data_IF_909107596104
#
_entry.id   IF_909107596104
#
_cell.length_a   1.000
_cell.length_b   1.000
_cell.length_c   1.000
_cell.angle_alpha   90.00
_cell.angle_beta   90.00
_cell.angle_gamma   90.00
#
_symmetry.space_group_name_H-M   'P 1'
#
loop_
_entity.id
_entity.type
_entity.pdbx_description
1 polymer ?
#
# COMPACT_ATOMS: atom_id res chain seq x y z
N UNK A 1 -10.40 0.32 -0.47
CA UNK A 1 -8.86 0.51 -0.39
C UNK A 1 -8.41 1.69 -0.31
N UNK A 2 -7.69 2.76 -0.33
CA UNK A 2 -7.03 3.70 -0.44
C UNK A 2 -7.02 4.11 -1.37
N UNK A 3 -7.49 3.59 -2.74
CA UNK A 3 -8.19 4.36 -3.99
C UNK A 3 -9.36 5.26 -3.65
N UNK A 4 -9.71 5.05 -2.49
CA UNK A 4 -11.26 6.26 -2.13
C UNK A 4 -10.62 7.11 -1.90
N UNK A 5 -9.53 8.02 -1.53
CA UNK A 5 -9.17 9.23 -1.45
C UNK A 5 -8.82 9.69 -2.72
N UNK A 6 -8.95 11.70 -2.76
CA UNK A 6 -8.55 11.83 -3.88
C UNK A 6 -6.01 11.90 -3.94
N UNK A 7 -6.18 11.55 -4.96
CA UNK A 7 -4.67 11.71 -5.26
C UNK A 7 -4.01 12.76 -5.15
N UNK A 8 -2.59 12.78 -4.48
CA UNK A 8 -1.84 13.57 -4.28
C UNK A 8 -1.69 14.57 -3.08
N UNK A 9 -3.26 14.66 -2.52
CA UNK A 9 -3.68 15.05 -1.22
C UNK A 9 -3.04 14.15 -0.13
N UNK A 10 -2.83 14.75 0.98
CA UNK A 10 -2.50 13.84 2.21
C UNK A 10 -3.80 13.99 2.91
N UNK A 11 -4.09 12.30 3.06
CA UNK A 11 -5.70 11.84 3.74
C UNK A 11 -5.60 11.02 5.00
N UNK A 12 -6.82 10.90 5.92
CA UNK A 12 -6.15 9.81 6.62
C UNK A 12 -8.25 9.34 6.94
N UNK A 13 -8.39 9.11 8.13
CA UNK A 13 -9.90 8.39 7.92
C UNK A 13 -10.71 9.78 8.37
N UNK A 14 -10.34 10.68 9.00
CA UNK A 14 -10.88 11.35 8.79
C UNK A 14 -11.35 12.28 7.97
N UNK A 15 -10.50 12.34 6.91
CA UNK A 15 -10.45 13.02 5.19
C UNK A 15 -12.15 12.68 4.66
N UNK A 16 -12.99 13.74 4.59
CA UNK A 16 -14.38 13.54 4.34
C UNK A 16 -14.85 13.51 2.38
N UNK A 17 -13.49 14.15 2.25
CA UNK A 17 -13.49 14.45 0.75
C UNK A 17 -12.47 12.75 0.01
N UNK A 18 -13.50 12.40 -0.76
CA UNK A 18 -13.22 11.35 -2.10
C UNK A 18 -12.82 11.62 -3.23
N UNK A 19 -11.56 10.88 -3.78
CA UNK A 19 -11.13 11.22 -4.83
C UNK A 19 -12.46 10.76 -5.95
N UNK A 20 -11.97 10.83 -7.21
CA UNK A 20 -12.25 11.15 -8.46
C UNK A 20 -11.78 9.55 -8.92
N UNK A 21 -13.22 9.06 -10.38
CA UNK A 21 -12.84 7.88 -10.85
C UNK A 21 -13.33 6.67 -10.27
N UNK A 22 -13.09 5.49 -11.43
CA UNK A 22 -13.76 4.72 -11.18
C UNK A 22 -13.14 3.70 -9.74
N UNK A 23 -12.16 3.57 -9.31
CA UNK A 23 -11.27 3.11 -7.83
C UNK A 23 -12.38 3.72 -6.93
N UNK A 24 -12.35 5.06 -6.60
CA UNK A 24 -12.72 5.40 -5.87
C UNK A 24 -14.45 5.66 -5.89
N UNK A 25 -15.49 5.53 -6.83
CA UNK A 25 -16.66 5.12 -7.11
C UNK A 25 -16.52 3.76 -5.82
N UNK A 26 -15.67 2.80 -6.92
CA UNK A 26 -16.00 1.48 -6.86
C UNK A 26 -15.96 1.42 -4.96
N UNK A 27 -15.15 1.83 -4.21
CA UNK A 27 -14.62 1.95 -3.23
C UNK A 27 -15.81 2.55 -2.05
N UNK A 28 -16.20 3.87 -2.69
CA UNK A 28 -17.59 3.98 -1.99
C UNK A 28 -18.55 3.31 -2.17
N UNK A 29 -19.21 2.34 -3.40
CA UNK A 29 -20.04 1.71 -3.50
C UNK A 29 -19.89 0.97 -2.48
N UNK A 30 -19.02 -0.31 -2.27
CA UNK A 30 -18.71 -1.44 -1.22
C UNK A 30 -18.73 -0.93 0.17
N UNK A 31 -18.44 0.21 0.84
CA UNK A 31 -18.38 1.28 2.09
C UNK A 31 -20.39 1.21 2.01
N UNK A 32 -20.61 1.69 1.08
CA UNK A 32 -22.07 2.32 1.50
C UNK A 32 -22.74 0.61 1.64
N UNK A 33 -22.78 -0.15 0.66
CA UNK A 33 -23.73 -1.50 1.39
C UNK A 33 -22.97 -2.09 2.41
N UNK A 34 -21.40 -1.83 2.79
CA UNK A 34 -21.33 -2.56 4.03
C UNK A 34 -21.94 -1.89 5.15
N UNK A 35 -22.41 -0.58 4.96
CA UNK A 35 -23.12 0.02 6.16
C UNK A 35 -24.44 -0.25 6.73
N UNK A 36 -24.83 -1.32 5.13
CA UNK A 36 -26.25 -1.49 5.61
C UNK A 36 -26.09 -2.61 6.34
N UNK A 37 -25.08 -3.15 6.97
CA UNK A 37 -25.31 -4.58 8.10
C UNK A 37 -26.21 -4.37 9.25
N UNK A 38 -26.81 -5.24 9.30
CA UNK A 38 -27.97 -5.01 10.50
C UNK A 38 -27.36 -5.02 11.67
N UNK A 39 -28.47 -4.35 12.81
CA UNK A 39 -27.98 -4.05 14.09
C UNK A 39 -28.09 -5.04 14.80
N UNK A 40 -27.63 -5.37 15.64
CA UNK A 40 -26.36 -5.16 16.57
C UNK A 40 -24.94 -5.21 15.54
N UNK A 41 -24.33 -4.87 14.53
CA UNK A 41 -23.48 -5.53 13.83
C UNK A 41 -22.73 -4.82 14.25
N UNK A 42 -21.36 -4.95 14.72
CA UNK A 42 -19.86 -4.42 14.73
C UNK A 42 -19.48 -4.41 13.39
N UNK A 43 -19.54 -3.16 12.66
CA UNK A 43 -18.64 -3.07 10.97
C UNK A 43 -17.41 -2.09 11.53
N UNK A 44 -16.41 -2.45 10.88
CA UNK A 44 -15.16 -2.62 10.65
C UNK A 44 -14.81 -1.95 9.26
N UNK A 45 -14.27 -1.18 8.90
CA UNK A 45 -14.09 -1.09 7.11
C UNK A 45 -12.75 -0.52 7.31
N UNK A 46 -12.04 -1.43 6.69
CA UNK A 46 -10.19 -1.45 6.52
C UNK A 46 -10.09 -1.18 4.92
N UNK A 47 -9.52 0.03 4.80
CA UNK A 47 -8.77 0.45 3.59
C UNK A 47 -7.49 0.21 2.87
N UNK A 48 -7.12 -0.57 2.23
CA UNK A 48 -5.59 -1.14 2.28
C UNK A 48 -4.95 -0.67 1.31
N UNK A 49 -3.69 0.55 1.87
CA UNK A 49 -2.56 0.20 0.80
C UNK A 49 -1.94 -1.09 -0.29
N UNK A 50 -1.08 -0.72 -0.91
CA UNK A 50 -0.44 -1.86 -1.46
C UNK A 50 0.42 -2.76 -0.58
N UNK A 51 -0.42 -4.38 -0.18
CA UNK A 51 -0.28 -5.39 0.34
C UNK A 51 1.31 -5.72 -0.19
N UNK A 52 2.37 -5.72 1.10
CA UNK A 52 3.82 -6.17 0.39
C UNK A 52 4.18 -7.67 0.80
N UNK A 53 4.87 -9.12 0.37
CA UNK A 53 4.61 -9.96 0.88
C UNK A 53 5.74 -10.68 0.21
N UNK A 54 6.73 -11.40 1.02
CA UNK A 54 7.54 -11.83 0.39
C UNK A 54 7.29 -12.80 -0.99
N UNK A 55 6.21 -13.72 -0.20
CA UNK A 55 6.02 -14.50 -1.00
C UNK A 55 4.90 -14.49 -2.11
N UNK A 56 4.64 -13.58 -2.52
CA UNK A 56 3.14 -13.43 -3.47
C UNK A 56 3.11 -12.15 -3.49
N UNK A 57 1.72 -11.53 -4.53
CA UNK A 57 1.30 -10.73 -4.94
C UNK A 57 2.03 -9.31 -5.53
N UNK A 58 1.78 -7.79 -4.91
CA UNK A 58 2.71 -6.71 -5.72
C UNK A 58 3.70 -7.19 -5.05
N UNK A 59 4.48 -7.10 -4.48
CA UNK A 59 6.15 -7.63 -4.36
C UNK A 59 6.66 -8.56 -5.27
N UNK A 60 6.08 -9.77 -5.95
CA UNK A 60 6.88 -10.82 -6.24
C UNK A 60 6.72 -10.22 -8.05
N UNK A 61 5.76 -9.39 -8.35
CA UNK A 61 5.40 -8.58 -9.81
C UNK A 61 6.72 -7.67 -9.82
N UNK A 62 6.87 -6.75 -9.09
CA UNK A 62 7.82 -5.57 -8.82
C UNK A 62 9.50 -6.64 -8.61
N UNK A 63 9.22 -8.01 -7.99
CA UNK A 63 10.71 -8.31 -7.96
C UNK A 63 11.32 -9.43 -9.64
N UNK A 64 9.93 -10.00 -10.51
CA UNK A 64 10.18 -10.54 -11.28
C UNK A 64 11.74 -9.55 -12.23
N UNK A 65 10.86 -8.35 -13.21
CA UNK A 65 11.40 -7.99 -13.43
C UNK A 65 13.14 -7.35 -13.64
N UNK A 66 12.80 -6.61 -11.81
CA UNK A 66 14.24 -6.63 -11.28
C UNK A 66 15.26 -7.84 -10.82
N UNK A 67 14.94 -9.44 -10.81
CA UNK A 67 15.55 -10.09 -10.64
C UNK A 67 16.55 -10.34 -11.92
N UNK A 68 15.54 -10.42 -13.16
CA UNK A 68 15.72 -10.98 -14.33
C UNK A 68 16.71 -10.02 -14.93
N UNK A 69 16.77 -8.81 -14.57
CA UNK A 69 17.49 -7.49 -15.80
C UNK A 69 18.42 -6.84 -14.61
N UNK A 70 18.44 -7.00 -13.45
CA UNK A 70 18.93 -6.68 -12.60
C UNK A 70 19.10 -4.80 -12.62
N UNK A 71 17.65 -4.40 -13.09
CA UNK A 71 17.72 -2.71 -13.20
C UNK A 71 16.27 -2.54 -11.99
N UNK A 72 15.91 -1.44 -11.53
CA UNK A 72 15.20 -0.68 -10.50
C UNK A 72 14.46 0.19 -11.45
N UNK A 73 13.35 -0.22 -12.02
CA UNK A 73 12.70 0.81 -12.61
C UNK A 73 11.81 1.43 -11.94
N UNK A 74 11.77 3.27 -11.85
CA UNK A 74 10.85 4.15 -11.53
C UNK A 74 9.97 4.65 -12.53
N UNK A 75 9.13 4.84 -11.99
CA UNK A 75 7.77 4.49 -13.13
C UNK A 75 7.30 6.66 -13.24
N UNK A 76 7.36 6.93 -14.04
CA UNK A 76 7.02 8.48 -14.55
C UNK A 76 8.47 9.27 -13.44
N UNK A 77 7.97 10.28 -13.24
CA UNK A 77 8.65 11.38 -12.21
C UNK A 77 9.21 10.34 -11.14
N UNK A 78 8.42 9.01 -10.64
CA UNK A 78 9.02 8.86 -8.70
C UNK A 78 8.20 9.45 -7.69
N UNK A 79 7.57 10.37 -8.24
CA UNK A 79 7.28 11.40 -6.80
C UNK A 79 6.01 11.23 -6.28
N UNK A 80 4.95 10.44 -7.16
CA UNK A 80 3.46 9.86 -6.60
C UNK A 80 4.36 9.26 -4.95
N UNK A 81 2.93 9.41 -4.35
CA UNK A 81 3.08 8.53 -2.87
C UNK A 81 3.23 7.00 -3.36
N UNK A 82 3.06 6.31 -2.69
CA UNK A 82 3.47 4.47 -2.77
C UNK A 82 2.73 4.14 -1.16
N UNK A 83 1.47 4.38 -0.78
CA UNK A 83 1.12 3.76 0.45
C UNK A 83 1.02 1.79 -0.02
N UNK A 84 1.77 1.83 1.37
CA UNK A 84 1.85 0.19 1.25
C UNK A 84 2.08 -0.21 2.14
N UNK A 85 1.71 -1.35 2.98
CA UNK A 85 1.65 -2.12 4.21
C UNK A 85 2.13 -3.81 4.05
N UNK A 86 3.38 -3.68 4.78
CA UNK A 86 3.64 -5.46 5.08
C UNK A 86 2.15 -6.06 5.22
N UNK A 87 2.22 -7.77 4.78
CA UNK A 87 1.32 -8.42 5.18
C UNK A 87 1.30 -8.75 6.74
N UNK A 88 2.62 -8.78 7.22
CA UNK A 88 2.47 -9.20 8.93
C UNK A 88 1.84 -8.06 9.84
N UNK A 89 1.84 -7.03 9.43
CA UNK A 89 1.18 -5.72 10.11
C UNK A 89 -0.56 -5.71 9.45
N UNK A 90 -0.43 -6.09 8.12
CA UNK A 90 -1.87 -6.28 8.02
C UNK A 90 -2.30 -7.33 9.04
N UNK A 91 -2.08 -8.66 8.80
CA UNK A 91 -3.15 -9.41 9.70
C UNK A 91 -2.71 -9.05 10.89
N UNK A 92 -2.19 -8.61 11.78
CA UNK A 92 -1.95 -8.48 13.31
C UNK A 92 -2.62 -7.01 13.03
N UNK A 93 -3.03 -6.35 12.44
CA UNK A 93 -4.11 -5.52 11.89
C UNK A 93 -5.82 -6.27 12.31
N UNK A 94 -5.73 -7.20 11.41
CA UNK A 94 -6.89 -7.89 11.62
C UNK A 94 -7.13 -8.28 12.70
N UNK A 95 -5.70 -8.91 13.86
CA UNK A 95 -6.48 -9.76 14.76
C UNK A 95 -6.72 -8.32 15.90
N UNK A 96 -5.85 -7.68 15.41
CA UNK A 96 -5.87 -6.53 16.90
C UNK A 96 -7.56 -6.22 16.79
N UNK A 97 -8.49 -5.85 15.33
CA UNK A 97 -9.69 -5.36 15.49
C UNK A 97 -10.39 -6.33 16.25
N UNK A 98 -10.15 -7.96 15.91
CA UNK A 98 -10.75 -8.79 16.23
C UNK A 98 -11.14 -8.89 18.17
N UNK A 99 -10.11 -8.36 18.34
CA UNK A 99 -9.58 -8.52 20.17
C UNK A 99 -9.62 -6.96 20.88
N UNK A 100 -10.10 -5.97 19.94
CA UNK A 100 -10.91 -4.82 21.03
C UNK A 100 -12.34 -4.24 19.93
N UNK A 101 -13.04 -4.67 20.74
CA UNK A 101 -14.58 -4.85 20.50
C UNK A 101 -15.28 -3.49 20.35
N UNK A 102 -14.40 -2.61 20.79
CA UNK A 102 -14.96 -1.22 21.01
C UNK A 102 -14.30 -0.67 19.53
N UNK A 103 -13.49 -0.72 18.82
CA UNK A 103 -13.03 -0.88 17.32
C UNK A 103 -14.15 -0.43 16.33
N UNK A 104 -14.30 0.65 16.00
CA UNK A 104 -15.80 0.52 15.02
C UNK A 104 -15.09 1.26 13.90
N UNK A 105 -15.95 1.61 12.44
CA UNK A 105 -15.92 2.52 11.46
C UNK A 105 -14.44 2.28 10.69
N UNK A 106 -14.13 3.55 10.04
CA UNK A 106 -12.90 3.15 9.36
C UNK A 106 -11.39 3.37 9.47
N UNK A 107 -10.81 2.06 8.89
CA UNK A 107 -9.23 2.35 9.21
C UNK A 107 -8.88 1.89 8.17
N UNK A 108 -7.00 2.86 8.04
CA UNK A 108 -6.60 3.01 6.78
C UNK A 108 -6.04 1.70 7.56
N UNK A 109 -4.94 0.91 6.77
CA UNK A 109 -4.25 -0.33 6.81
C UNK A 109 -3.38 0.31 5.79
N UNK A 110 -1.97 1.10 6.25
CA UNK A 110 -1.23 1.69 5.20
C UNK A 110 0.48 1.50 5.87
N UNK A 111 1.51 1.58 6.44
CA UNK A 111 2.17 2.03 7.00
C UNK A 111 2.63 3.45 7.07
N UNK A 112 3.52 3.49 8.79
CA UNK A 112 3.22 4.54 9.12
C UNK A 112 3.92 5.63 8.14
N UNK A 113 5.30 5.11 7.54
CA UNK A 113 6.08 5.98 6.84
C UNK A 113 5.28 6.00 5.79
N UNK A 114 4.92 7.34 5.12
CA UNK A 114 4.90 7.33 3.65
C UNK A 114 5.98 7.72 3.19
N UNK A 115 6.18 7.40 2.16
CA UNK A 115 7.51 7.10 0.82
C UNK A 115 6.90 7.45 -0.49
N UNK A 116 7.88 8.05 -1.10
CA UNK A 116 7.25 8.43 -3.09
C UNK A 116 8.11 6.75 -3.38
N UNK A 117 7.02 6.53 -4.70
CA UNK A 117 7.30 5.42 -5.65
C UNK A 117 8.57 5.16 -6.03
N UNK A 118 9.39 6.78 -6.17
CA UNK A 118 11.15 6.38 -6.32
C UNK A 118 12.07 5.73 -5.06
N UNK A 119 11.78 6.42 -3.81
CA UNK A 119 12.14 6.01 -2.62
C UNK A 119 12.07 4.17 -2.10
N UNK A 120 10.88 4.35 -2.72
CA UNK A 120 10.42 2.51 -2.59
C UNK A 120 11.47 1.73 -3.96
N UNK A 121 11.14 2.27 -5.24
CA UNK A 121 12.19 1.28 -6.02
C UNK A 121 13.27 0.81 -5.54
N UNK A 122 14.19 2.37 -4.92
CA UNK A 122 15.42 2.61 -4.86
C UNK A 122 15.79 1.83 -3.56
N UNK A 123 15.00 2.02 -2.41
CA UNK A 123 15.28 0.61 -1.28
C UNK A 123 15.01 -0.74 -1.74
N UNK A 124 14.18 -1.52 -2.52
CA UNK A 124 14.40 -2.44 -3.33
C UNK A 124 15.04 -3.00 -4.24
N UNK A 125 16.01 -1.97 -5.08
CA UNK A 125 16.54 -2.28 -5.94
C UNK A 125 17.82 -2.48 -4.94
N UNK A 126 18.26 -1.82 -4.07
CA UNK A 126 19.35 -1.54 -3.19
C UNK A 126 19.11 -3.09 -2.25
N UNK A 127 18.00 -3.52 -1.97
CA UNK A 127 18.38 -4.95 -0.62
C UNK A 127 18.14 -6.11 -2.13
N UNK A 128 17.75 -5.77 -2.81
CA UNK A 128 18.19 -7.08 -3.93
C UNK A 128 19.60 -6.79 -5.97
N UNK A 129 20.17 -6.27 -4.80
CA UNK A 129 21.15 -5.87 -5.70
C UNK A 129 20.94 -5.40 -6.82
N UNK A 130 20.24 -4.14 -7.54
CA UNK A 130 20.47 -3.59 -8.54
C UNK A 130 21.62 -2.55 -8.69
N UNK A 131 21.77 -3.15 -10.65
CA UNK A 131 22.97 -2.50 -11.07
C UNK A 131 22.55 -1.22 -11.54
N UNK A 132 21.26 -0.66 -11.60
CA UNK A 132 20.83 0.76 -11.38
C UNK A 132 19.58 0.56 -11.71
N UNK A 133 18.96 1.94 -11.42
CA UNK A 133 17.88 2.37 -11.36
C UNK A 133 17.57 3.34 -12.70
N UNK A 134 16.74 2.72 -13.07
CA UNK A 134 15.99 3.85 -14.75
C UNK A 134 14.83 4.38 -14.53
N UNK A 135 14.30 5.60 -15.03
CA UNK A 135 13.07 5.91 -15.10
C UNK A 135 12.65 5.41 -16.34
N UNK A 136 11.42 4.98 -16.16
CA UNK A 136 10.21 4.64 -17.38
C UNK A 136 9.58 5.81 -17.51
N UNK A 137 9.18 6.02 -18.93
CA UNK A 137 8.24 6.85 -19.15
C UNK A 137 6.69 6.01 -18.93
N UNK A 138 5.80 7.23 -18.20
CA UNK A 138 4.89 6.49 -18.13
C UNK A 138 3.58 5.87 -19.51
N UNK A 139 4.15 6.48 -20.67
CA UNK A 139 3.16 5.60 -21.49
C UNK A 139 3.52 4.16 -22.37
N UNK A 140 5.01 4.11 -21.58
CA UNK A 140 5.89 2.74 -21.49
C UNK A 140 5.15 1.70 -21.06
N UNK A 141 4.90 2.29 -19.92
CA UNK A 141 4.19 1.50 -18.75
C UNK A 141 2.45 1.21 -18.59
N UNK A 142 2.22 2.01 -19.22
CA UNK A 142 0.34 2.32 -19.52
C UNK A 142 0.88 1.24 -21.11
N UNK A 143 1.57 1.47 -22.09
CA UNK A 143 1.35 0.60 -22.97
C UNK A 143 1.32 -1.33 -22.23
N UNK A 144 2.38 -1.48 -21.55
CA UNK A 144 2.39 -2.59 -21.61
C UNK A 144 1.65 -3.50 -20.13
N UNK A 145 0.59 -2.22 -19.39
CA UNK A 145 0.10 -2.77 -18.30
C UNK A 145 -1.50 -1.92 -18.63
N UNK A 146 -1.66 -1.49 -19.62
CA UNK A 146 -2.89 -0.83 -19.78
C UNK A 146 -3.33 0.00 -18.78
N UNK A 147 -5.03 0.03 -18.67
CA UNK A 147 -5.34 0.85 -17.67
C UNK A 147 -4.91 0.09 -16.28
N UNK A 148 -4.46 -0.92 -15.97
CA UNK A 148 -3.91 -1.15 -14.30
C UNK A 148 -2.97 -0.11 -14.34
N UNK A 149 -2.41 0.04 -15.38
CA UNK A 149 -0.97 1.42 -14.66
C UNK A 149 -1.54 2.36 -14.45
N UNK A 150 -3.06 2.84 -14.83
CA UNK A 150 -3.51 3.85 -13.73
C UNK A 150 -3.35 4.00 -12.22
N UNK A 151 -3.30 3.07 -11.88
CA UNK A 151 -3.53 2.86 -10.02
C UNK A 151 -2.07 2.59 -9.53
N UNK A 152 -1.16 2.15 -10.35
CA UNK A 152 0.06 2.55 -10.04
C UNK A 152 0.84 4.25 -10.36
N UNK A 153 0.08 4.75 -10.70
CA UNK A 153 0.88 6.44 -11.37
C UNK A 153 -0.18 6.98 -10.38
N UNK A 154 -1.48 6.84 -10.53
CA UNK A 154 -2.08 8.01 -9.44
C UNK A 154 -2.29 7.57 -7.68
N UNK A 155 -0.66 7.26 -7.19
CA UNK A 155 -0.85 7.42 -5.69
C UNK A 155 -1.65 8.59 -4.59
N UNK A 156 -2.22 7.62 -3.50
CA UNK A 156 -2.48 8.33 -2.50
C UNK A 156 -1.74 8.64 -1.57
N UNK A 157 -1.68 9.82 -1.26
CA UNK A 157 -0.52 10.12 -0.19
C UNK A 157 -1.41 10.05 1.16
N UNK A 158 -1.66 8.89 2.22
CA UNK A 158 -2.21 8.11 2.89
C UNK A 158 -1.60 7.68 4.23
N UNK A 159 -2.80 8.37 5.70
CA UNK A 159 -2.29 8.03 7.11
C UNK A 159 -2.68 7.29 7.83
N UNK A 160 -2.43 6.22 8.59
CA UNK A 160 -2.86 5.39 9.20
C UNK A 160 -3.21 6.12 10.68
N UNK A 161 -3.60 7.29 10.56
CA UNK A 161 -4.43 8.00 11.88
C UNK A 161 -5.19 7.17 13.09
N UNK A 162 -6.12 6.50 12.81
CA UNK A 162 -7.14 6.26 13.86
C UNK A 162 -6.30 4.89 14.54
N UNK A 163 -5.72 4.26 13.76
CA UNK A 163 -5.20 3.08 14.24
C UNK A 163 -3.82 3.20 14.99
N UNK A 164 -2.91 4.42 14.45
CA UNK A 164 -2.08 4.74 15.43
C UNK A 164 -2.95 5.28 16.64
N UNK A 165 -3.74 5.92 16.86
CA UNK A 165 -4.71 6.49 17.57
C UNK A 165 -4.95 5.55 18.71
N UNK A 166 -5.57 4.05 17.83
CA UNK A 166 -5.65 3.35 19.12
C UNK A 166 -4.70 2.36 19.10
N UNK A 167 -3.48 2.63 19.47
CA UNK A 167 -2.44 2.29 20.01
C UNK A 167 -1.95 0.91 19.38
N UNK A 168 -2.43 0.78 17.89
CA UNK A 168 -1.63 -0.58 16.96
C UNK A 168 0.27 -0.17 16.92
N UNK A 169 0.83 -1.33 17.13
CA UNK A 169 2.26 -0.62 17.31
C UNK A 169 2.85 -1.59 15.41
N UNK A 170 3.34 -1.18 14.91
CA UNK A 170 3.53 -1.79 13.84
C UNK A 170 5.00 -2.47 13.59
N UNK A 171 5.16 -3.88 13.35
CA UNK A 171 6.70 -4.65 12.99
C UNK A 171 7.36 -4.42 12.30
N UNK A 172 6.71 -3.72 11.14
CA UNK A 172 7.25 -3.06 9.79
C UNK A 172 6.70 -1.50 9.57
N UNK A 173 7.89 -0.80 10.52
CA UNK A 173 6.98 0.99 9.96
C UNK A 173 7.28 1.65 8.98
N UNK A 174 8.76 1.23 8.77
CA UNK A 174 9.70 1.81 7.81
C UNK A 174 9.67 0.75 6.83
N UNK A 175 10.54 1.45 5.32
CA UNK A 175 10.56 0.57 4.12
C UNK A 175 12.07 -0.34 4.56
N UNK A 176 12.81 0.61 4.74
CA UNK A 176 14.17 -0.03 5.81
C UNK A 176 14.10 -1.47 6.32
N UNK A 177 12.87 -1.35 7.25
CA UNK A 177 13.00 -2.70 8.09
C UNK A 177 12.46 -3.18 6.85
N UNK A 178 11.31 -3.02 6.23
CA UNK A 178 10.80 -4.76 5.25
C UNK A 178 11.70 -4.76 4.50
N UNK A 179 12.99 -4.59 4.30
CA UNK A 179 14.06 -4.76 3.55
C UNK A 179 14.95 -5.24 3.92
N UNK A 180 15.42 -4.64 5.07
CA UNK A 180 16.50 -5.74 6.51
C UNK A 180 15.87 -7.45 6.56
N UNK A 181 14.96 -7.42 6.98
CA UNK A 181 14.05 -8.96 7.21
C UNK A 181 13.84 -9.85 6.08
N UNK A 182 13.96 -9.14 5.10
CA UNK A 182 14.06 -9.64 3.70
C UNK A 182 15.46 -10.76 3.04
N UNK A 183 16.46 -9.95 3.23
CA UNK A 183 17.58 -10.00 3.51
C UNK A 183 18.00 -11.62 4.31
N UNK A 184 17.42 -11.72 5.31
CA UNK A 184 18.24 -12.94 6.25
C UNK A 184 17.15 -14.07 5.45
N UNK A 185 16.05 -14.15 4.68
CA UNK A 185 15.12 -15.32 4.23
C UNK A 185 16.12 -15.89 2.92
N UNK A 186 16.64 -15.23 2.19
CA UNK A 186 17.07 -15.44 1.05
C UNK A 186 19.29 -16.55 1.30
N UNK A 187 19.14 -16.60 2.38
CA UNK A 187 20.77 -17.02 2.53
C UNK A 187 19.62 -18.89 2.97
N UNK A 188 18.70 -19.47 3.44
CA UNK A 188 18.23 -20.87 3.47
C UNK A 188 17.41 -21.35 2.77
N UNK A 189 17.82 -21.22 1.10
CA UNK A 189 17.45 -21.98 0.51
C UNK A 189 18.31 -22.15 -0.98
#
# INVERSE_FOLDING_TARGET
AVGYYPSLVESDEYTQTRGDGFLSDLCYAWEKEAKRCPQPTRLVITRFGVVLSPDGGAMQQMLRPLRATKVAAVIGPGTQPFPWIDIRDLCRAMAFFIENEELRGVFNLVAPQAVSQSTFTRAMGKAYHAWTTLIVPQTVFRLLYGEAASFLTAGQSVRPTRLLEAGFHFSVPTIEKLFEETDHSTVDR
#
